data_IF_014497230359
#
_entry.id   IF_014497230359
#
_cell.length_a   1.000
_cell.length_b   1.000
_cell.length_c   1.000
_cell.angle_alpha   90.00
_cell.angle_beta   90.00
_cell.angle_gamma   90.00
#
_symmetry.space_group_name_H-M   'P 1'
#
loop_
_entity.id
_entity.type
_entity.pdbx_description
1 polymer ?
#
# COMPACT_ATOMS: atom_id res chain seq x y z
N UNK A 1 29.61 -3.00 3.96
CA UNK A 1 29.01 -1.60 3.87
C UNK A 1 28.22 -1.28 2.30
N UNK A 2 27.07 -1.22 2.07
CA UNK A 2 26.70 -0.35 1.05
C UNK A 2 26.14 0.71 0.69
N UNK A 3 26.60 1.19 -0.04
CA UNK A 3 26.14 2.97 -0.02
C UNK A 3 24.39 2.82 -0.34
N UNK A 4 23.84 4.31 -0.46
CA UNK A 4 22.61 4.32 -0.46
C UNK A 4 21.94 4.49 -1.52
N UNK A 5 22.83 5.04 -2.68
CA UNK A 5 22.09 4.46 -4.12
C UNK A 5 22.94 3.44 -4.10
N UNK A 6 23.03 2.22 -4.22
CA UNK A 6 23.35 0.90 -4.45
C UNK A 6 22.42 0.16 -4.02
N UNK A 7 22.10 0.38 -3.28
CA UNK A 7 20.41 0.15 -2.03
C UNK A 7 19.24 0.71 -3.04
N UNK A 8 18.98 2.16 -3.03
CA UNK A 8 18.38 2.21 -3.97
C UNK A 8 17.72 1.55 -5.42
N UNK A 9 19.10 1.53 -6.09
CA UNK A 9 19.18 0.94 -7.33
C UNK A 9 18.29 -0.33 -7.29
N UNK A 10 18.93 -1.17 -6.41
CA UNK A 10 18.29 -2.50 -6.16
C UNK A 10 17.12 -2.55 -5.64
N UNK A 11 16.24 -0.95 -5.14
CA UNK A 11 14.54 -0.82 -5.01
C UNK A 11 14.37 -0.54 -6.45
N UNK A 12 14.58 0.23 -7.36
CA UNK A 12 14.20 0.20 -8.49
C UNK A 12 13.95 -0.89 -9.70
N UNK A 13 14.69 -2.37 -9.41
CA UNK A 13 14.46 -3.09 -9.96
C UNK A 13 13.52 -4.13 -9.66
N UNK A 14 13.12 -3.70 -8.47
CA UNK A 14 12.01 -4.39 -7.66
C UNK A 14 11.01 -4.21 -8.05
N UNK A 15 10.35 -2.61 -8.29
CA UNK A 15 9.84 -1.48 -8.28
C UNK A 15 10.00 -0.48 -9.24
N UNK A 16 9.99 -0.42 -10.29
CA UNK A 16 10.91 0.90 -11.00
C UNK A 16 9.65 1.98 -10.95
N UNK A 17 10.48 3.50 -10.57
CA UNK A 17 9.77 4.60 -10.59
C UNK A 17 8.66 4.98 -11.90
N UNK A 18 9.02 4.31 -12.72
CA UNK A 18 8.11 4.59 -13.90
C UNK A 18 6.89 3.97 -13.94
N UNK A 19 6.15 3.04 -12.61
CA UNK A 19 5.02 2.53 -12.37
C UNK A 19 4.42 3.07 -11.77
N UNK A 20 4.84 4.49 -11.23
CA UNK A 20 4.62 5.56 -10.05
C UNK A 20 3.42 5.68 -10.61
N UNK A 21 2.12 6.45 -9.96
CA UNK A 21 1.44 7.29 -10.31
C UNK A 21 1.87 8.24 -10.38
N UNK A 22 1.46 9.31 -11.45
CA UNK A 22 1.79 11.20 -11.63
C UNK A 22 1.87 11.97 -10.28
N UNK A 23 1.02 11.98 -9.83
CA UNK A 23 0.90 12.57 -8.56
C UNK A 23 1.80 12.30 -7.78
N UNK A 24 2.55 11.00 -7.46
CA UNK A 24 3.11 10.66 -5.97
C UNK A 24 4.75 11.22 -6.28
N UNK A 25 5.30 10.60 -4.97
CA UNK A 25 6.70 11.31 -4.85
C UNK A 25 7.18 10.00 -4.16
N UNK A 26 7.85 9.00 -4.59
CA UNK A 26 8.60 8.06 -4.41
C UNK A 26 9.86 7.72 -4.74
N UNK A 27 10.70 7.12 -4.12
CA UNK A 27 12.26 6.86 -4.36
C UNK A 27 13.20 7.39 -3.09
N UNK A 28 14.48 8.14 -3.51
CA UNK A 28 15.34 8.31 -2.59
C UNK A 28 15.28 9.83 -2.08
N UNK A 29 14.22 9.96 -0.94
CA UNK A 29 13.73 11.18 -0.74
C UNK A 29 14.75 12.39 0.41
N UNK A 30 15.66 11.18 1.54
CA UNK A 30 16.32 11.95 2.68
C UNK A 30 17.59 10.96 2.13
N UNK A 31 18.66 11.51 1.35
CA UNK A 31 20.17 11.29 1.40
C UNK A 31 21.27 11.87 2.09
N UNK A 32 21.46 11.32 3.18
CA UNK A 32 22.84 11.84 3.89
C UNK A 32 24.01 10.81 3.63
N UNK A 33 24.08 10.27 3.09
CA UNK A 33 25.49 9.82 1.59
C UNK A 33 26.56 8.74 2.67
N UNK A 34 25.93 8.52 4.05
CA UNK A 34 26.38 7.95 4.89
C UNK A 34 26.46 6.48 4.38
N UNK A 35 27.42 5.46 4.44
CA UNK A 35 27.14 3.94 4.25
C UNK A 35 26.49 3.50 5.32
N UNK A 36 25.83 2.23 4.68
CA UNK A 36 24.84 1.07 5.18
C UNK A 36 24.47 0.50 5.63
N UNK A 37 24.73 -0.17 6.82
CA UNK A 37 24.93 -1.61 7.40
C UNK A 37 23.60 -2.18 7.58
N UNK A 38 22.66 -1.71 8.62
CA UNK A 38 21.44 -1.88 8.66
C UNK A 38 20.23 -1.15 7.97
N UNK A 39 19.53 -1.46 7.82
CA UNK A 39 17.77 -1.15 6.81
C UNK A 39 17.10 -1.56 8.17
N UNK A 40 15.91 -0.36 8.64
CA UNK A 40 15.08 -0.31 8.93
C UNK A 40 13.69 -0.76 7.78
N UNK A 41 12.58 -1.62 7.65
CA UNK A 41 11.14 -1.61 6.81
C UNK A 41 10.37 -0.93 7.44
N UNK A 42 9.53 -0.42 7.28
CA UNK A 42 8.43 0.22 7.85
C UNK A 42 6.97 0.90 6.90
N UNK A 43 5.82 0.80 7.07
CA UNK A 43 4.72 1.04 6.52
C UNK A 43 4.99 3.01 6.46
N UNK A 44 4.92 3.76 7.49
CA UNK A 44 5.48 5.19 7.55
C UNK A 44 6.28 5.06 8.34
N UNK A 45 7.18 6.32 8.22
CA UNK A 45 8.14 6.81 8.60
C UNK A 45 7.50 8.08 9.68
N UNK A 46 7.56 7.61 10.87
CA UNK A 46 7.00 8.34 12.27
C UNK A 46 8.98 8.90 13.14
N UNK A 47 8.40 9.86 14.01
CA UNK A 47 9.18 10.09 15.02
C UNK A 47 9.77 8.59 15.90
N UNK A 48 8.62 8.16 15.88
CA UNK A 48 9.51 7.03 16.69
C UNK A 48 10.18 5.89 16.35
N UNK A 49 10.03 5.98 14.89
CA UNK A 49 10.43 4.99 14.11
C UNK A 49 11.87 5.65 13.60
N UNK A 50 11.50 6.71 13.68
CA UNK A 50 13.06 7.17 13.66
C UNK A 50 14.11 7.31 14.69
N UNK A 51 13.93 7.43 16.06
CA UNK A 51 14.38 7.23 17.11
C UNK A 51 14.71 5.37 17.18
N UNK A 52 13.90 4.49 16.62
CA UNK A 52 14.16 3.30 16.57
C UNK A 52 15.28 3.22 15.79
N UNK A 53 15.50 3.60 14.62
CA UNK A 53 16.34 3.26 13.64
C UNK A 53 17.46 3.88 14.53
N UNK A 54 17.70 4.85 14.95
CA UNK A 54 19.05 5.82 15.17
C UNK A 54 19.68 4.80 16.46
N UNK A 55 18.57 4.09 17.44
CA UNK A 55 18.93 3.62 18.40
C UNK A 55 19.48 2.21 18.01
N UNK A 56 18.87 1.38 16.77
CA UNK A 56 19.39 0.53 16.02
C UNK A 56 20.47 0.51 15.25
N UNK A 57 20.79 2.04 15.54
CA UNK A 57 22.34 1.82 14.25
C UNK A 57 21.89 1.75 12.76
N UNK A 58 20.84 2.20 12.60
CA UNK A 58 19.76 2.09 11.02
C UNK A 58 20.42 3.09 10.51
N UNK A 59 21.51 2.77 8.74
CA UNK A 59 21.47 4.24 8.38
C UNK A 59 20.78 4.52 6.88
N UNK A 60 20.01 3.65 6.83
CA UNK A 60 18.43 3.73 6.23
C UNK A 60 17.25 3.58 6.43
N UNK A 61 16.38 3.84 6.42
CA UNK A 61 14.96 3.72 6.27
C UNK A 61 14.36 3.14 5.09
N UNK A 62 13.71 2.19 4.92
CA UNK A 62 12.75 2.09 3.39
C UNK A 62 11.30 2.14 3.83
N UNK A 63 10.49 2.93 3.54
CA UNK A 63 9.12 3.24 4.05
C UNK A 63 8.28 2.45 2.80
N UNK A 64 7.08 1.88 3.21
CA UNK A 64 5.78 2.12 1.89
C UNK A 64 5.56 4.09 1.50
N UNK A 65 5.28 4.63 2.46
CA UNK A 65 4.52 5.79 2.57
C UNK A 65 5.48 6.86 2.75
N UNK A 66 5.36 8.03 1.37
CA UNK A 66 6.50 8.79 1.56
C UNK A 66 6.59 10.09 2.24
N UNK A 67 7.75 10.12 3.07
CA UNK A 67 8.34 10.87 4.45
C UNK A 67 8.37 12.42 3.66
N UNK A 68 8.27 12.71 2.51
CA UNK A 68 8.07 13.76 1.87
C UNK A 68 7.20 13.86 0.85
N UNK A 69 5.24 14.18 0.91
CA UNK A 69 4.60 13.94 -0.14
C UNK A 69 4.84 15.25 -1.02
N UNK A 70 4.80 16.37 -0.61
CA UNK A 70 4.93 17.44 -1.02
C UNK A 70 6.03 18.48 -0.97
N UNK A 71 6.27 19.40 -1.55
CA UNK A 71 7.43 20.32 -1.56
C UNK A 71 7.48 21.12 -0.23
N UNK A 72 8.75 20.76 0.28
CA UNK A 72 9.10 21.65 2.16
C UNK A 72 9.11 22.86 1.61
N UNK A 73 8.50 23.85 1.73
CA UNK A 73 9.06 25.27 2.43
C UNK A 73 9.65 25.48 2.99
N UNK A 74 9.90 24.56 4.22
CA UNK A 74 10.64 25.38 5.61
C UNK A 74 10.93 23.64 6.35
N UNK A 75 11.66 23.37 7.08
CA UNK A 75 11.98 22.23 8.00
C UNK A 75 12.27 23.11 9.37
N UNK A 76 12.03 22.12 10.05
CA UNK A 76 12.62 22.48 11.99
C UNK A 76 12.28 21.39 12.45
N UNK A 77 12.82 21.38 13.63
CA UNK A 77 13.33 20.10 14.29
C UNK A 77 12.08 18.85 14.40
N UNK A 78 11.05 19.11 14.41
CA UNK A 78 9.89 18.49 14.75
C UNK A 78 9.34 17.65 13.47
N UNK A 79 10.01 18.29 12.27
CA UNK A 79 9.30 17.69 11.35
C UNK A 79 10.57 16.40 11.44
N UNK A 80 9.90 15.34 10.88
CA UNK A 80 10.62 14.03 9.93
C UNK A 80 11.79 14.25 9.62
N UNK A 81 11.42 14.89 8.28
CA UNK A 81 12.72 14.74 7.62
C UNK A 81 13.68 16.06 7.83
N UNK A 82 13.91 16.76 9.75
CA UNK A 82 14.65 17.26 9.37
C UNK A 82 15.08 16.44 10.87
N UNK A 83 14.63 15.28 11.23
CA UNK A 83 15.25 14.70 12.18
C UNK A 83 16.05 13.03 11.53
N UNK A 84 15.33 12.95 10.40
CA UNK A 84 16.38 11.58 9.74
C UNK A 84 18.06 12.39 9.38
N UNK A 85 17.62 13.91 8.35
CA UNK A 85 19.33 14.20 8.19
C UNK A 85 19.92 14.36 9.90
N UNK A 86 19.07 14.74 10.79
CA UNK A 86 20.32 15.15 12.02
C UNK A 86 20.75 13.86 12.59
N UNK A 87 19.75 12.56 12.56
CA UNK A 87 20.57 11.09 12.60
C UNK A 87 21.51 11.08 11.69
N UNK A 88 21.62 11.36 10.26
CA UNK A 88 22.23 10.79 9.67
C UNK A 88 21.51 9.45 8.53
N UNK A 89 20.28 9.62 8.71
CA UNK A 89 19.37 8.40 8.41
C UNK A 89 18.96 8.92 6.67
N UNK A 90 19.02 7.60 6.06
CA UNK A 90 18.82 8.06 4.70
C UNK A 90 17.10 7.61 4.74
N UNK A 91 16.48 8.09 3.57
CA UNK A 91 15.17 7.59 3.21
C UNK A 91 14.47 7.12 1.90
N UNK A 92 14.84 5.75 1.57
CA UNK A 92 13.60 5.32 0.54
C UNK A 92 12.49 5.16 0.74
N UNK A 93 11.36 5.62 -0.30
CA UNK A 93 10.19 5.16 -0.44
C UNK A 93 9.10 4.51 -1.32
N UNK A 94 9.11 3.74 -1.25
CA UNK A 94 8.40 2.51 -2.38
C UNK A 94 6.74 2.94 -2.00
N UNK A 95 5.95 3.35 -3.69
CA UNK A 95 4.57 4.12 -3.00
C UNK A 95 3.91 3.12 -4.10
N UNK A 96 3.31 3.78 -4.82
CA UNK A 96 2.45 3.61 -5.55
C UNK A 96 2.98 2.56 -7.13
N UNK A 97 4.27 2.44 -7.42
CA UNK A 97 5.26 2.14 -7.87
C UNK A 97 4.96 0.74 -7.48
N UNK A 98 5.69 0.17 -6.40
CA UNK A 98 5.36 -0.88 -5.58
C UNK A 98 4.38 -1.18 -5.65
N UNK A 99 2.96 -0.61 -5.54
CA UNK A 99 1.59 -0.88 -5.59
C UNK A 99 1.14 -1.87 -6.96
N UNK A 100 2.05 -1.14 -7.98
CA UNK A 100 1.97 -1.55 -9.51
C UNK A 100 2.93 -2.75 -10.29
N UNK A 101 3.87 -2.44 -9.28
CA UNK A 101 4.91 -3.55 -9.38
C UNK A 101 4.65 -5.05 -9.34
N UNK A 102 5.34 -6.12 -10.36
CA UNK A 102 5.21 -7.50 -10.75
C UNK A 102 5.40 -8.10 -9.43
N UNK A 103 5.52 -8.90 -8.59
CA UNK A 103 5.09 -9.30 -6.90
C UNK A 103 5.07 -8.46 -6.18
N UNK A 104 4.35 -7.11 -6.40
CA UNK A 104 3.89 -6.07 -5.77
C UNK A 104 2.65 -6.24 -4.78
N UNK A 105 2.54 -4.81 -4.20
CA UNK A 105 1.11 -5.39 -2.78
C UNK A 105 -0.13 -5.39 -3.77
N UNK A 106 -0.25 -5.35 -4.55
CA UNK A 106 -1.59 -5.57 -5.28
C UNK A 106 -1.57 -7.41 -5.72
N UNK A 107 -0.45 -7.84 -6.42
CA UNK A 107 -0.48 -8.81 -6.55
C UNK A 107 -0.48 -9.97 -5.28
N UNK A 108 0.06 -9.98 -4.15
CA UNK A 108 0.22 -10.09 -3.13
C UNK A 108 -0.92 -10.05 -2.43
N UNK A 109 -1.36 -9.11 -2.56
CA UNK A 109 -3.73 -9.38 -2.54
C UNK A 109 -4.22 -10.49 -3.34
N UNK A 110 -4.11 -9.95 -4.46
CA UNK A 110 -4.55 -11.04 -5.17
C UNK A 110 -4.39 -12.37 -5.16
N UNK A 111 -3.17 -12.95 -4.46
CA UNK A 111 -2.76 -13.83 -3.94
C UNK A 111 -3.40 -14.79 -2.58
N UNK A 112 -3.42 -13.91 -1.85
CA UNK A 112 -4.18 -13.89 -0.76
C UNK A 112 -5.34 -14.20 -0.85
N UNK A 113 -6.33 -13.85 -1.78
CA UNK A 113 -7.63 -14.47 -2.09
C UNK A 113 -8.29 -15.51 -2.68
N UNK A 114 -7.18 -16.00 -4.10
CA UNK A 114 -6.72 -17.33 -4.47
C UNK A 114 -7.84 -16.63 -5.80
N UNK A 115 -7.31 -15.41 -6.15
CA UNK A 115 -7.41 -15.25 -7.64
C UNK A 115 -6.78 -15.08 -8.59
N UNK A 116 -7.29 -15.79 -9.74
CA UNK A 116 -6.50 -16.30 -10.93
C UNK A 116 -6.89 -15.70 -12.62
N UNK A 117 -5.94 -15.47 -12.85
CA UNK A 117 -5.99 -15.06 -14.19
C UNK A 117 -6.06 -13.42 -14.40
N UNK A 118 -5.11 -12.72 -13.99
CA UNK A 118 -5.79 -11.16 -12.89
C UNK A 118 -4.81 -10.66 -14.06
N UNK A 119 -5.19 -9.62 -14.54
CA UNK A 119 -4.73 -8.68 -14.94
C UNK A 119 -5.27 -7.17 -14.34
N UNK A 120 -3.83 -6.36 -14.71
CA UNK A 120 -4.02 -4.76 -14.32
C UNK A 120 -5.18 -3.87 -14.41
N UNK A 121 -5.65 -3.57 -13.89
CA UNK A 121 -6.47 -2.02 -14.01
C UNK A 121 -6.46 -1.20 -13.13
N UNK A 122 -7.07 0.12 -13.63
CA UNK A 122 -6.87 1.27 -12.93
C UNK A 122 -5.05 1.76 -13.00
N UNK A 123 -5.21 2.36 -14.33
CA UNK A 123 -3.64 2.71 -14.75
C UNK A 123 -2.62 1.73 -14.40
N UNK A 124 -2.87 0.15 -13.79
CA UNK A 124 -2.07 -0.54 -13.63
C UNK A 124 -1.72 -0.77 -11.95
N UNK A 125 -2.26 0.27 -11.41
CA UNK A 125 -2.36 0.13 -9.32
C UNK A 125 -3.38 -0.93 -9.20
N UNK A 126 -4.41 -1.48 -9.55
CA UNK A 126 -5.03 -2.20 -9.30
C UNK A 126 -4.92 -4.14 -9.96
N UNK A 127 -5.22 -4.91 -9.94
CA UNK A 127 -5.37 -6.59 -9.77
C UNK A 127 -6.96 -6.63 -10.18
N UNK A 128 -7.24 -7.15 -11.05
CA UNK A 128 -9.04 -8.05 -11.62
C UNK A 128 -8.78 -9.15 -12.17
N UNK A 129 -8.96 -10.28 -11.41
CA UNK A 129 -9.62 -11.70 -11.83
C UNK A 129 -10.73 -12.17 -11.37
N UNK A 130 -10.56 -14.11 -11.72
CA UNK A 130 -11.34 -14.83 -11.12
C UNK A 130 -11.34 -15.22 -10.14
N UNK A 131 -12.00 -15.71 -9.00
CA UNK A 131 -12.40 -16.27 -7.64
C UNK A 131 -13.21 -17.29 -7.72
N UNK A 132 -12.62 -18.69 -7.24
CA UNK A 132 -14.00 -19.33 -6.53
C UNK A 132 -15.55 -18.54 -6.19
N UNK A 133 -16.45 -19.11 -6.52
CA UNK A 133 -18.30 -18.27 -6.65
C UNK A 133 -18.14 -17.84 -5.08
N UNK A 134 -17.91 -17.33 -4.56
CA UNK A 134 -18.41 -16.93 -2.96
C UNK A 134 -19.45 -15.66 -3.03
N UNK A 135 -19.89 -15.61 -2.00
CA UNK A 135 -21.26 -14.64 -1.51
C UNK A 135 -19.76 -13.37 -0.92
N UNK A 136 -20.29 -11.93 -0.82
CA UNK A 136 -19.78 -11.06 -0.43
C UNK A 136 -19.35 -10.82 1.33
N UNK A 137 -20.46 -11.11 1.91
CA UNK A 137 -20.59 -11.39 3.15
C UNK A 137 -19.10 -12.71 3.74
N UNK A 138 -19.04 -13.52 2.94
CA UNK A 138 -18.32 -14.89 3.09
C UNK A 138 -16.99 -14.23 2.49
N UNK A 139 -16.94 -13.13 1.37
CA UNK A 139 -15.38 -12.78 1.14
C UNK A 139 -15.15 -11.88 1.98
N UNK A 140 -16.11 -11.11 2.36
CA UNK A 140 -15.80 -10.37 3.64
C UNK A 140 -14.74 -10.89 5.61
N UNK A 141 -15.52 -11.95 5.76
CA UNK A 141 -14.91 -12.53 6.51
C UNK A 141 -13.89 -13.36 6.43
N UNK A 142 -13.51 -13.53 4.93
CA UNK A 142 -12.35 -14.04 4.80
C UNK A 142 -11.17 -13.03 4.31
N UNK A 143 -11.30 -11.82 4.24
CA UNK A 143 -10.71 -10.65 4.34
C UNK A 143 -10.32 -10.07 5.89
N UNK A 144 -11.41 -10.44 6.52
CA UNK A 144 -11.09 -10.14 8.01
C UNK A 144 -10.07 -11.01 8.74
N UNK A 145 -10.06 -12.39 8.47
CA UNK A 145 -9.68 -13.32 8.53
C UNK A 145 -7.95 -13.27 8.35
N UNK A 146 -7.54 -13.45 7.15
CA UNK A 146 -6.65 -12.95 6.47
C UNK A 146 -5.66 -11.46 6.98
N UNK A 147 -6.48 -10.33 7.08
CA UNK A 147 -5.53 -9.01 7.68
C UNK A 147 -5.82 -9.58 9.07
N UNK A 148 -6.37 -9.95 9.72
CA UNK A 148 -6.62 -10.02 11.56
C UNK A 148 -5.13 -10.52 11.58
N UNK A 149 -4.84 -12.34 11.32
CA UNK A 149 -3.68 -12.87 11.40
C UNK A 149 -2.72 -12.31 11.28
N UNK A 150 -2.34 -11.51 9.67
CA UNK A 150 -0.91 -10.79 9.76
C UNK A 150 -1.02 -9.21 10.30
N UNK A 151 -1.52 -8.98 10.74
CA UNK A 151 -1.69 -7.26 11.57
C UNK A 151 -0.83 -8.10 12.80
N UNK A 152 0.40 -7.16 12.96
CA UNK A 152 1.20 -7.61 14.34
C UNK A 152 1.12 -6.25 15.53
N UNK A 153 -0.55 -6.74 15.86
CA UNK A 153 -1.16 -5.76 16.59
C UNK A 153 -0.42 -6.00 18.00
N UNK A 154 -0.46 -5.56 18.94
CA UNK A 154 -0.13 -5.08 20.59
C UNK A 154 -2.16 -6.06 20.93
N UNK A 155 -1.83 -7.11 21.57
CA UNK A 155 -3.12 -7.95 21.63
C UNK A 155 -4.63 -6.70 22.52
N UNK A 156 -3.65 -5.00 23.10
CA UNK A 156 -4.98 -4.46 23.48
C UNK A 156 -5.19 -3.36 22.34
N UNK A 157 -4.82 -3.32 21.36
CA UNK A 157 -5.65 -2.92 19.91
C UNK A 157 -6.58 -3.48 19.47
N UNK A 158 -7.83 -2.31 18.48
CA UNK A 158 -9.05 -2.42 18.31
C UNK A 158 -8.51 -3.73 17.43
N UNK A 159 -9.61 -4.51 17.08
CA UNK A 159 -9.38 -5.41 16.04
C UNK A 159 -9.71 -5.11 14.78
N UNK A 160 -8.84 -5.59 13.93
CA UNK A 160 -9.36 -5.31 12.23
C UNK A 160 -10.62 -5.23 12.16
N UNK A 161 -11.81 -4.29 11.76
CA UNK A 161 -12.71 -4.62 11.36
C UNK A 161 -12.96 -4.48 9.43
N UNK A 162 -13.72 -5.13 9.23
CA UNK A 162 -14.13 -5.21 7.40
C UNK A 162 -15.60 -4.93 7.29
N UNK A 163 -15.35 -3.70 6.73
CA UNK A 163 -17.03 -3.20 6.31
C UNK A 163 -16.95 -3.43 5.03
N UNK A 164 -18.76 -3.76 4.13
CA UNK A 164 -18.62 -3.86 3.25
C UNK A 164 -20.21 -3.85 2.83
N UNK A 165 -20.28 -3.09 1.58
CA UNK A 165 -21.87 -3.56 1.12
C UNK A 165 -21.70 -4.28 -0.08
N UNK A 166 -23.21 -4.81 -0.08
CA UNK A 166 -23.47 -6.16 -0.86
C UNK A 166 -24.56 -5.45 -1.98
N UNK A 167 -24.46 -5.57 -3.16
CA UNK A 167 -25.33 -5.51 -4.35
C UNK A 167 -26.22 -6.81 -4.75
N UNK A 168 -25.86 -8.07 -3.64
CA UNK A 168 -27.01 -9.00 -3.64
C UNK A 168 -26.49 -10.51 -4.88
N UNK A 169 -25.30 -9.61 -5.64
CA UNK A 169 -24.81 -10.70 -6.42
C UNK A 169 -23.44 -12.03 -5.72
N UNK A 170 -23.54 -12.77 -6.10
CA UNK A 170 -21.88 -13.60 -5.78
C UNK A 170 -21.04 -12.72 -6.71
N UNK A 171 -19.70 -13.27 -6.33
CA UNK A 171 -18.99 -12.68 -6.09
C UNK A 171 -17.85 -14.05 -7.60
N UNK A 172 -17.89 -13.74 -8.47
CA UNK A 172 -16.71 -14.51 -9.45
C UNK A 172 -15.64 -13.62 -9.99
N UNK A 173 -15.71 -12.74 -9.96
CA UNK A 173 -14.79 -11.69 -10.48
C UNK A 173 -14.30 -10.73 -9.56
N UNK A 174 -13.17 -10.55 -8.66
CA UNK A 174 -12.71 -9.93 -8.01
C UNK A 174 -11.40 -8.85 -8.35
N UNK A 175 -11.52 -7.39 -8.08
CA UNK A 175 -10.85 -6.44 -8.02
C UNK A 175 -10.37 -6.09 -6.79
N UNK A 176 -8.99 -5.72 -6.88
CA UNK A 176 -8.07 -5.57 -5.57
C UNK A 176 -7.55 -4.46 -5.78
N UNK A 177 -7.77 -3.10 -4.98
CA UNK A 177 -6.34 -2.20 -4.87
C UNK A 177 -6.20 -2.00 -3.30
N UNK A 178 -4.49 -1.72 -3.21
CA UNK A 178 -4.55 -1.42 -1.84
C UNK A 178 -4.58 0.09 -1.55
N UNK A 179 -4.30 0.38 -0.06
CA UNK A 179 -4.54 1.94 0.04
C UNK A 179 -6.43 2.75 -0.36
N UNK A 180 -6.74 3.58 -0.53
CA UNK A 180 -7.21 4.27 -0.51
C UNK A 180 -8.09 4.26 -1.63
N UNK A 181 -8.47 3.18 -2.37
CA UNK A 181 -8.84 2.47 -4.08
C UNK A 181 -10.26 2.81 -3.71
N UNK A 182 -11.42 3.16 -2.85
CA UNK A 182 -12.57 3.29 -2.94
C UNK A 182 -12.99 4.60 -3.93
N UNK A 183 -12.59 5.46 -4.83
CA UNK A 183 -13.17 5.87 -6.02
C UNK A 183 -12.72 5.52 -6.95
N UNK A 184 -12.05 4.30 -7.53
CA UNK A 184 -11.98 3.76 -8.19
C UNK A 184 -13.00 2.68 -8.42
N UNK A 185 -13.98 2.50 -7.99
CA UNK A 185 -15.35 1.75 -8.55
C UNK A 185 -15.44 1.72 -9.71
N UNK A 186 -15.77 2.80 -10.76
CA UNK A 186 -16.21 3.26 -11.76
C UNK A 186 -14.96 2.22 -12.79
N UNK A 187 -13.88 2.46 -12.48
CA UNK A 187 -12.58 1.77 -13.03
C UNK A 187 -12.86 0.15 -13.06
N UNK A 188 -13.64 -0.08 -11.71
CA UNK A 188 -13.24 -1.67 -11.59
C UNK A 188 -14.93 -2.30 -11.74
N UNK A 189 -15.79 -1.67 -12.18
CA UNK A 189 -17.15 -1.71 -12.95
C UNK A 189 -17.15 -1.50 -14.68
N UNK A 190 -16.04 -1.02 -15.05
CA UNK A 190 -15.47 -1.29 -16.22
C UNK A 190 -14.90 -2.45 -16.77
N UNK A 191 -14.14 -2.96 -15.84
CA UNK A 191 -13.29 -4.35 -15.98
C UNK A 191 -14.14 -5.74 -15.71
N UNK A 192 -15.48 -5.27 -15.36
CA UNK A 192 -16.93 -6.15 -15.12
C UNK A 192 -16.34 -6.66 -13.73
N UNK A 193 -15.71 -5.98 -12.70
CA UNK A 193 -15.71 -6.64 -11.35
C UNK A 193 -17.30 -6.85 -10.94
N UNK A 194 -17.68 -7.64 -9.88
CA UNK A 194 -18.72 -7.93 -8.70
C UNK A 194 -18.17 -7.59 -7.60
N UNK A 195 -17.29 -7.53 -7.73
CA UNK A 195 -16.63 -6.76 -5.93
C UNK A 195 -15.52 -6.20 -6.28
N UNK A 196 -15.13 -5.02 -5.65
CA UNK A 196 -14.08 -4.07 -5.40
C UNK A 196 -13.56 -4.20 -3.77
N UNK A 197 -12.37 -5.06 -3.74
CA UNK A 197 -11.63 -5.35 -1.81
C UNK A 197 -10.75 -3.90 -2.08
N UNK A 198 -10.86 -2.76 -1.56
CA UNK A 198 -9.95 -1.84 -1.03
C UNK A 198 -9.71 -1.58 0.13
N UNK A 199 -8.94 -1.03 1.00
CA UNK A 199 -8.07 -0.64 2.26
C UNK A 199 -9.13 0.81 2.31
N UNK A 200 -9.29 1.72 1.52
CA UNK A 200 -10.28 2.65 2.32
C UNK A 200 -11.30 3.11 0.96
N UNK A 201 -12.71 3.36 1.73
CA UNK A 201 -13.86 3.80 1.22
C UNK A 201 -14.77 5.10 2.01
N UNK A 202 -15.31 5.95 1.15
CA UNK A 202 -16.06 7.14 1.94
C UNK A 202 -17.29 6.41 1.64
N UNK A 203 -18.02 6.47 2.29
CA UNK A 203 -19.72 6.40 2.41
C UNK A 203 -20.42 6.80 1.36
N UNK A 204 -19.99 7.88 0.20
CA UNK A 204 -20.60 8.40 -0.85
C UNK A 204 -20.07 6.87 -2.26
N UNK A 205 -18.71 6.42 -2.21
CA UNK A 205 -18.32 5.36 -2.49
C UNK A 205 -18.99 4.07 -2.68
N UNK A 206 -19.52 3.54 -1.79
CA UNK A 206 -20.11 2.49 -0.99
C UNK A 206 -21.73 2.84 -1.60
N UNK A 207 -22.29 3.80 -1.45
CA UNK A 207 -23.88 3.25 -2.17
C UNK A 207 -23.24 3.64 -3.64
N UNK A 208 -22.33 4.76 -4.28
CA UNK A 208 -22.77 4.78 -5.43
C UNK A 208 -22.59 3.03 -6.02
N UNK A 209 -21.29 2.46 -5.75
CA UNK A 209 -20.74 1.24 -6.19
C UNK A 209 -22.04 0.45 -6.09
N UNK A 210 -22.66 0.51 -4.87
CA UNK A 210 -23.96 -0.76 -4.22
C UNK A 210 -25.19 -0.41 -5.65
N UNK A 211 -25.21 0.59 -5.86
CA UNK A 211 -26.31 1.29 -6.54
C UNK A 211 -26.03 0.98 -8.00
N UNK A 212 -25.00 0.93 -8.69
CA UNK A 212 -24.33 0.35 -10.38
C UNK A 212 -23.93 -1.14 -9.80
N UNK A 213 -24.14 -1.92 -8.95
CA UNK A 213 -24.33 -2.84 -9.11
C UNK A 213 -22.70 -3.92 -8.58
N UNK A 214 -21.93 -3.04 -8.00
CA UNK A 214 -21.03 -3.53 -7.34
C UNK A 214 -20.94 -3.59 -5.95
N UNK A 215 -20.38 -5.23 -5.40
CA UNK A 215 -20.08 -4.78 -4.22
C UNK A 215 -18.67 -4.09 -3.47
N UNK A 216 -18.61 -3.39 -2.41
CA UNK A 216 -17.63 -3.53 -1.90
C UNK A 216 -17.05 -3.52 -0.71
N UNK A 217 -15.91 -3.99 -0.63
CA UNK A 217 -15.48 -4.46 1.21
C UNK A 217 -13.93 -3.96 0.97
#
# INVERSE_FOLDING_TARGET
MRTVNELYEAMQRIAPLELAESWDNPGLLVNCCRPVDRVLVTLDITPDVVEEAAAKGCGLIVAHHPVIFSPLKRLAPKDVPFQLVQNGISAICMHTNLDAAEGGVNEVLAGMFGMRNWEPFAGGCGRVGEVDLITVPELAQKAQDALGKRCNRPETGPAVQVKYTDSGMPVQRLAVISGAGGSLFEEAIAVGADCLLTGEANHHHACDAARLGLSLI
#
